data_IF_952557417691
#
_entry.id   IF_952557417691
#
_cell.length_a   1.000
_cell.length_b   1.000
_cell.length_c   1.000
_cell.angle_alpha   90.00
_cell.angle_beta   90.00
_cell.angle_gamma   90.00
#
_symmetry.space_group_name_H-M   'P 1'
#
loop_
_entity.id
_entity.type
_entity.pdbx_description
1 polymer ?
#
# COMPACT_ATOMS: atom_id res chain seq x y z
N UNK A 1 53.90 34.15 -17.55
CA UNK A 1 52.85 33.59 -17.66
C UNK A 1 52.26 32.59 -16.57
N UNK A 2 53.55 31.59 -15.40
CA UNK A 2 53.43 31.06 -14.70
C UNK A 2 52.66 31.96 -13.17
N UNK A 3 52.99 32.70 -13.27
CA UNK A 3 52.00 34.42 -12.35
C UNK A 3 50.80 34.37 -12.83
N UNK A 4 50.16 33.95 -13.92
CA UNK A 4 48.80 34.63 -14.25
C UNK A 4 47.91 33.31 -13.80
N UNK A 5 48.89 32.14 -14.50
CA UNK A 5 48.03 30.52 -14.04
C UNK A 5 47.63 30.48 -12.64
N UNK A 6 48.69 31.06 -12.14
CA UNK A 6 48.21 30.49 -10.86
C UNK A 6 47.17 31.29 -10.05
N UNK A 7 47.43 32.95 -10.82
CA UNK A 7 45.82 33.27 -9.90
C UNK A 7 45.06 33.07 -10.70
N UNK A 8 44.43 32.79 -11.90
CA UNK A 8 43.36 31.72 -12.64
C UNK A 8 42.99 30.75 -12.24
N UNK A 9 44.04 29.72 -11.04
CA UNK A 9 43.74 28.89 -10.34
C UNK A 9 42.91 29.37 -9.16
N UNK A 10 43.62 30.18 -7.91
CA UNK A 10 43.02 30.79 -7.02
C UNK A 10 41.99 31.89 -7.41
N UNK A 11 41.58 31.73 -8.53
CA UNK A 11 40.53 32.65 -8.45
C UNK A 11 38.81 31.43 -9.27
N UNK A 12 39.43 30.09 -9.95
CA UNK A 12 38.59 29.39 -10.01
C UNK A 12 38.33 28.72 -8.96
N UNK A 13 39.27 28.27 -7.84
CA UNK A 13 39.46 27.99 -6.32
C UNK A 13 38.12 29.07 -5.39
N UNK A 14 38.12 30.38 -5.68
CA UNK A 14 36.99 31.22 -4.52
C UNK A 14 36.03 30.90 -5.34
N UNK A 15 35.56 30.87 -6.51
CA UNK A 15 34.68 30.83 -7.08
C UNK A 15 33.48 29.47 -6.70
N UNK A 16 34.23 28.29 -6.43
CA UNK A 16 33.69 27.18 -5.72
C UNK A 16 33.25 27.11 -3.98
N UNK A 17 34.63 27.64 -3.68
CA UNK A 17 34.05 28.16 -2.22
C UNK A 17 33.00 29.24 -1.80
N UNK A 18 32.54 29.99 -2.90
CA UNK A 18 31.03 31.02 -2.44
C UNK A 18 29.86 30.07 -2.79
N UNK A 19 29.73 28.90 -3.04
CA UNK A 19 28.96 27.76 -3.13
C UNK A 19 28.32 27.52 -2.34
N UNK A 20 28.78 27.30 -1.14
CA UNK A 20 28.69 27.15 0.05
C UNK A 20 27.28 27.84 0.87
N UNK A 21 26.61 26.62 1.12
CA UNK A 21 24.96 27.18 1.66
C UNK A 21 24.18 28.12 1.09
N UNK A 22 23.47 27.73 -0.27
CA UNK A 22 22.02 27.81 -0.70
C UNK A 22 21.38 26.80 0.66
N UNK A 23 20.47 27.22 1.18
CA UNK A 23 19.84 27.04 2.59
C UNK A 23 18.49 26.75 1.23
N UNK A 24 18.20 25.56 1.20
CA UNK A 24 17.26 25.01 0.66
C UNK A 24 15.72 25.41 1.45
N UNK A 25 15.23 26.81 0.40
CA UNK A 25 14.10 26.95 1.12
C UNK A 25 12.83 26.19 0.83
N UNK A 26 12.62 25.22 1.48
CA UNK A 26 11.19 24.17 1.28
C UNK A 26 10.28 25.31 1.29
N UNK A 27 9.26 24.93 0.84
CA UNK A 27 7.52 25.72 1.23
C UNK A 27 7.06 25.78 2.45
N UNK A 28 7.78 24.74 3.02
CA UNK A 28 7.26 24.41 4.37
C UNK A 28 7.95 24.98 5.91
N UNK A 29 9.30 25.56 5.30
CA UNK A 29 10.11 25.97 6.04
C UNK A 29 10.24 26.61 7.46
N UNK A 30 8.92 26.96 7.82
CA UNK A 30 8.26 27.41 9.13
C UNK A 30 7.53 26.74 9.47
N UNK A 31 6.90 24.97 9.30
CA UNK A 31 6.11 24.26 9.94
C UNK A 31 6.84 23.04 10.38
N UNK A 32 6.67 22.79 12.05
CA UNK A 32 7.27 21.72 12.27
C UNK A 32 7.11 20.30 11.83
N UNK A 33 7.42 20.12 10.79
CA UNK A 33 7.00 18.72 9.71
C UNK A 33 7.06 17.63 11.14
N UNK A 34 6.30 16.99 11.73
CA UNK A 34 5.73 15.76 12.45
C UNK A 34 6.31 14.12 11.43
N UNK A 35 7.58 14.11 11.82
CA UNK A 35 8.12 12.59 10.85
C UNK A 35 7.87 11.44 12.11
N UNK A 36 6.75 10.40 12.25
CA UNK A 36 6.90 9.46 12.80
C UNK A 36 6.72 7.83 12.10
N UNK A 37 6.15 6.90 12.49
CA UNK A 37 5.78 5.58 12.00
C UNK A 37 4.82 4.74 12.52
N UNK A 38 3.85 3.93 11.79
CA UNK A 38 3.07 2.91 12.17
C UNK A 38 2.89 1.67 11.34
N UNK A 39 2.34 0.88 11.82
CA UNK A 39 2.16 -0.76 11.23
C UNK A 39 1.33 -1.36 12.12
N UNK A 40 0.79 -2.51 10.92
CA UNK A 40 -0.35 -3.80 11.57
C UNK A 40 -0.91 -4.38 10.89
N UNK A 41 -1.77 -5.12 11.48
CA UNK A 41 -2.42 -6.06 10.18
C UNK A 41 -3.87 -5.61 9.60
N UNK A 42 -4.08 -5.89 8.88
CA UNK A 42 -5.39 -5.88 7.84
C UNK A 42 -6.11 -6.82 7.75
N UNK A 43 -7.36 -6.51 7.50
CA UNK A 43 -8.70 -7.37 6.95
C UNK A 43 -9.45 -6.91 6.08
N UNK A 44 -9.64 -7.58 5.33
CA UNK A 44 -10.72 -7.33 3.70
C UNK A 44 -11.66 -8.33 3.92
N UNK A 45 -12.95 -8.30 3.75
CA UNK A 45 -14.12 -8.96 3.87
C UNK A 45 -14.62 -8.36 2.43
N UNK A 46 -14.70 -9.19 1.36
CA UNK A 46 -15.03 -8.84 -0.43
C UNK A 46 -15.61 -9.84 -0.64
N UNK A 47 -15.58 -10.13 -2.08
CA UNK A 47 -16.23 -10.95 -3.01
C UNK A 47 -14.69 -10.81 -3.67
N UNK A 48 -14.75 -12.67 -4.22
CA UNK A 48 -14.05 -12.95 -5.33
C UNK A 48 -14.45 -14.05 -6.13
N UNK A 49 -14.82 -14.11 -7.31
CA UNK A 49 -15.46 -15.24 -8.07
C UNK A 49 -16.59 -14.65 -7.88
N UNK A 50 -17.60 -13.96 -7.02
CA UNK A 50 -18.71 -14.33 -6.77
C UNK A 50 -19.01 -14.49 -5.15
N UNK A 51 -17.93 -15.09 -4.80
CA UNK A 51 -17.65 -15.73 -3.07
C UNK A 51 -17.37 -14.78 -2.39
N UNK A 52 -17.88 -15.21 -1.20
CA UNK A 52 -17.41 -14.16 0.13
C UNK A 52 -15.50 -14.79 0.21
N UNK A 53 -14.98 -13.55 0.44
CA UNK A 53 -13.41 -13.54 0.13
C UNK A 53 -13.01 -12.94 1.82
N UNK A 54 -12.43 -13.50 2.23
CA UNK A 54 -11.40 -12.59 3.45
C UNK A 54 -10.35 -13.06 3.32
N UNK A 55 -9.91 -11.52 3.19
CA UNK A 55 -8.22 -11.14 2.99
C UNK A 55 -7.42 -10.97 4.41
N UNK A 56 -6.13 -11.35 4.71
CA UNK A 56 -5.72 -10.56 6.22
C UNK A 56 -4.55 -10.26 5.30
N UNK A 57 -3.49 -9.71 5.98
CA UNK A 57 -2.06 -9.29 6.05
C UNK A 57 -1.68 -8.00 7.20
N UNK A 58 -0.93 -7.28 6.43
CA UNK A 58 -0.40 -5.88 7.11
C UNK A 58 0.12 -4.94 6.25
N UNK A 59 0.60 -3.93 6.82
CA UNK A 59 1.50 -3.20 6.73
C UNK A 59 1.96 -2.17 7.32
N UNK A 60 2.84 -1.23 6.46
CA UNK A 60 3.62 -0.34 7.55
C UNK A 60 4.34 1.03 6.81
N UNK A 61 3.94 2.04 7.18
CA UNK A 61 4.08 3.21 6.74
C UNK A 61 5.01 4.27 7.51
N UNK A 62 5.61 5.14 6.73
CA UNK A 62 5.87 6.23 7.73
C UNK A 62 5.20 7.58 7.68
N UNK A 63 4.68 8.40 8.54
CA UNK A 63 3.52 9.44 8.64
C UNK A 63 4.32 10.35 8.64
N UNK A 64 3.74 11.80 8.12
CA UNK A 64 4.16 12.70 7.34
C UNK A 64 2.91 14.05 7.96
N UNK A 65 2.84 14.05 9.23
CA UNK A 65 1.93 15.12 9.34
C UNK A 65 0.64 14.06 9.54
N UNK A 66 -0.42 14.87 8.74
CA UNK A 66 -1.51 13.92 8.19
C UNK A 66 -1.67 12.38 6.99
N UNK A 67 -0.27 13.01 6.36
CA UNK A 67 -0.17 12.04 5.22
C UNK A 67 0.41 11.07 5.69
N UNK A 68 0.51 10.19 4.85
CA UNK A 68 1.70 8.27 4.96
C UNK A 68 1.95 7.49 3.79
N UNK A 69 3.00 7.39 3.66
CA UNK A 69 3.44 6.46 2.87
C UNK A 69 4.01 5.27 3.31
N UNK A 70 3.62 4.17 2.85
CA UNK A 70 4.18 2.95 3.18
C UNK A 70 3.96 1.46 2.07
N UNK A 71 4.37 0.79 2.57
CA UNK A 71 3.97 -1.02 2.05
C UNK A 71 3.10 -1.53 2.92
N UNK A 72 2.22 -2.74 2.13
CA UNK A 72 1.36 -3.64 2.66
C UNK A 72 1.80 -4.84 2.18
N UNK A 73 1.58 -5.61 2.57
CA UNK A 73 0.76 -7.17 2.03
C UNK A 73 -0.98 -7.84 2.44
N UNK A 74 -1.54 -8.31 1.41
CA UNK A 74 -3.03 -9.29 1.58
C UNK A 74 -2.79 -10.68 1.22
N UNK A 75 -3.04 -11.54 1.54
CA UNK A 75 -3.42 -12.62 0.95
C UNK A 75 -4.67 -13.52 1.44
N UNK A 76 -5.35 -14.17 0.35
CA UNK A 76 -6.76 -14.93 0.63
C UNK A 76 -6.99 -15.75 1.67
N UNK A 77 -7.38 -15.53 2.84
CA UNK A 77 -7.32 -16.53 3.93
C UNK A 77 -8.62 -17.53 3.95
N UNK A 78 -9.68 -17.32 2.93
CA UNK A 78 -10.48 -18.02 3.18
C UNK A 78 -10.10 -18.86 1.84
N UNK A 79 -10.72 -20.37 2.01
CA UNK A 79 -10.50 -21.10 0.51
C UNK A 79 -11.82 -21.44 -0.27
N UNK A 80 -12.11 -20.40 -0.97
CA UNK A 80 -12.82 -20.45 -2.01
C UNK A 80 -12.54 -21.84 -3.44
N UNK A 81 -13.53 -22.39 -3.68
CA UNK A 81 -13.54 -23.12 -5.07
C UNK A 81 -13.41 -22.64 -6.08
N UNK A 82 -12.76 -23.30 -7.08
CA UNK A 82 -12.86 -22.71 -8.51
C UNK A 82 -14.19 -23.43 -9.30
N UNK A 83 -15.28 -22.37 -9.91
CA UNK A 83 -16.18 -22.99 -10.37
C UNK A 83 -15.67 -22.68 -11.92
N UNK A 84 -14.73 -22.58 -12.40
CA UNK A 84 -14.43 -22.55 -13.52
C UNK A 84 -13.93 -23.68 -14.56
N UNK A 85 -13.22 -23.99 -13.43
CA UNK A 85 -12.24 -25.35 -13.94
C UNK A 85 -12.70 -26.97 -13.62
N UNK A 86 -12.45 -28.04 -14.45
CA UNK A 86 -13.09 -28.63 -14.49
C UNK A 86 -12.89 -29.59 -13.29
N UNK A 87 -12.54 -29.99 -12.34
CA UNK A 87 -12.20 -30.12 -11.22
C UNK A 87 -12.54 -29.68 -9.71
N UNK A 88 -13.86 -29.64 -9.17
CA UNK A 88 -14.24 -29.38 -8.29
C UNK A 88 -13.59 -29.31 -6.90
N UNK A 89 -12.30 -29.96 -6.64
CA UNK A 89 -11.66 -30.17 -5.25
C UNK A 89 -10.54 -28.19 -5.46
N UNK A 90 -10.10 -28.14 -6.90
CA UNK A 90 -9.50 -26.81 -6.80
C UNK A 90 -10.05 -25.50 -5.97
N UNK A 91 -9.36 -24.46 -5.32
CA UNK A 91 -8.96 -23.75 -5.04
C UNK A 91 -8.70 -22.19 -5.20
N UNK A 92 -9.12 -21.42 -5.16
CA UNK A 92 -8.59 -20.05 -5.98
C UNK A 92 -7.66 -19.69 -4.52
N UNK A 93 -6.44 -18.58 -5.22
CA UNK A 93 -5.24 -17.84 -4.60
C UNK A 93 -5.20 -16.99 -5.01
N UNK A 94 -5.13 -15.86 -3.54
CA UNK A 94 -4.59 -14.11 -4.26
C UNK A 94 -4.03 -13.84 -3.45
N UNK A 95 -3.17 -12.96 -3.76
CA UNK A 95 -2.27 -12.67 -3.03
C UNK A 95 -1.65 -11.39 -3.54
N UNK A 96 -1.58 -10.05 -3.17
CA UNK A 96 -0.79 -8.88 -3.73
C UNK A 96 -0.32 -8.11 -2.15
N UNK A 97 0.76 -6.96 -3.01
CA UNK A 97 1.58 -6.64 -2.10
C UNK A 97 1.92 -5.14 -2.59
N UNK A 98 2.40 -4.08 -2.25
CA UNK A 98 2.92 -2.69 -2.99
C UNK A 98 2.60 -1.72 -1.89
N UNK A 99 2.56 -0.52 -2.27
CA UNK A 99 2.14 0.48 -1.67
C UNK A 99 1.41 1.26 -1.04
N UNK A 100 1.30 1.71 -0.14
CA UNK A 100 -0.42 1.75 1.09
C UNK A 100 0.34 3.57 1.07
N UNK A 101 -0.63 4.54 0.71
CA UNK A 101 -0.80 5.81 0.60
C UNK A 101 -2.13 5.96 1.16
N UNK A 102 -1.94 7.13 2.34
CA UNK A 102 -3.28 7.91 2.54
C UNK A 102 -3.16 9.36 3.27
N UNK A 103 -4.04 9.59 3.58
CA UNK A 103 -4.18 11.02 4.62
C UNK A 103 -5.49 11.01 5.53
N UNK A 104 -4.75 11.18 6.74
CA UNK A 104 -6.05 11.32 7.58
C UNK A 104 -6.34 12.91 8.03
N UNK A 105 -7.53 13.03 7.51
CA UNK A 105 -8.60 14.08 7.85
C UNK A 105 -8.86 14.50 9.45
N UNK A 106 -8.00 15.26 9.83
CA UNK A 106 -8.19 15.51 11.39
C UNK A 106 -7.80 14.30 12.23
N UNK A 107 -6.52 13.88 12.22
CA UNK A 107 -6.11 12.59 12.56
C UNK A 107 -5.85 12.62 14.03
N UNK A 108 -5.13 13.60 14.76
CA UNK A 108 -5.08 14.41 16.07
C UNK A 108 -6.74 14.15 16.52
N UNK A 109 -7.91 14.29 15.99
CA UNK A 109 -8.92 13.69 16.89
C UNK A 109 -9.58 12.65 17.48
N UNK A 110 -9.73 12.14 18.31
CA UNK A 110 -10.60 10.62 19.08
C UNK A 110 -10.71 10.06 17.88
N UNK A 111 -11.92 10.80 17.25
CA UNK A 111 -12.49 9.79 16.03
C UNK A 111 -12.23 10.62 14.88
N UNK A 112 -11.37 9.75 13.32
CA UNK A 112 -11.27 11.05 12.57
C UNK A 112 -11.63 10.06 11.54
N UNK A 113 -11.35 10.64 10.19
CA UNK A 113 -11.64 9.75 8.69
C UNK A 113 -10.29 9.70 8.24
N UNK A 114 -9.81 8.92 7.45
CA UNK A 114 -8.77 8.78 6.73
C UNK A 114 -9.12 7.62 4.89
N UNK A 115 -8.10 8.36 3.82
CA UNK A 115 -8.45 8.01 3.13
C UNK A 115 -7.12 7.37 2.72
N UNK A 116 -7.26 6.22 1.97
CA UNK A 116 -5.93 5.75 1.66
C UNK A 116 -5.97 4.91 0.33
N UNK A 117 -5.16 4.36 0.03
CA UNK A 117 -5.19 3.42 -1.66
C UNK A 117 -3.86 2.48 -1.55
N UNK A 118 -4.50 1.52 -1.92
CA UNK A 118 -3.69 0.47 -1.42
C UNK A 118 -3.04 0.08 -2.95
N UNK A 119 -2.03 0.27 -3.56
CA UNK A 119 -1.61 -0.46 -5.24
C UNK A 119 -0.38 -1.03 -4.83
N UNK A 120 -0.75 -2.23 -5.73
CA UNK A 120 -0.10 -3.29 -5.99
C UNK A 120 0.07 -4.39 -6.68
N UNK A 121 1.04 -5.11 -6.46
CA UNK A 121 1.22 -6.11 -7.70
C UNK A 121 0.78 -7.41 -7.12
N UNK A 122 0.46 -8.69 -7.68
CA UNK A 122 0.69 -9.75 -6.73
C UNK A 122 0.28 -11.12 -8.25
N UNK A 123 -0.29 -12.02 -7.91
CA UNK A 123 -0.69 -13.53 -8.18
C UNK A 123 -1.78 -13.62 -8.05
N UNK A 124 -2.78 -13.58 -8.70
CA UNK A 124 -3.99 -14.98 -8.77
C UNK A 124 -3.42 -15.84 -9.40
N UNK A 125 -4.31 -17.29 -8.66
CA UNK A 125 -3.88 -18.66 -9.09
C UNK A 125 -5.09 -19.87 -8.59
N UNK A 126 -4.82 -21.12 -9.54
CA UNK A 126 -5.75 -22.01 -9.01
C UNK A 126 -4.62 -22.96 -8.45
N UNK A 127 -5.12 -23.53 -7.02
CA UNK A 127 -4.33 -24.76 -6.63
C UNK A 127 -5.35 -25.83 -6.17
N UNK A 128 -4.51 -27.00 -6.11
CA UNK A 128 -5.17 -28.16 -5.80
C UNK A 128 -5.74 -28.43 -4.47
N UNK A 129 -7.03 -28.42 -3.93
CA UNK A 129 -7.12 -29.08 -2.69
C UNK A 129 -6.48 -29.55 -1.42
N UNK A 130 -6.04 -28.50 -0.57
CA UNK A 130 -4.54 -29.10 0.22
C UNK A 130 -2.88 -29.00 -0.33
N UNK A 131 -3.18 -28.89 -1.35
CA UNK A 131 -1.46 -28.07 -2.47
C UNK A 131 -0.89 -27.31 -1.33
N UNK A 132 0.53 -26.98 -1.78
CA UNK A 132 1.08 -25.87 -1.48
C UNK A 132 0.73 -24.48 -1.99
N UNK A 133 1.10 -24.54 -3.35
CA UNK A 133 1.21 -23.91 -4.54
C UNK A 133 0.44 -23.90 -5.56
N UNK A 134 0.22 -22.98 -6.01
CA UNK A 134 -1.06 -22.92 -7.33
C UNK A 134 -0.20 -23.61 -8.15
N UNK A 135 -0.82 -24.50 -9.15
CA UNK A 135 -0.79 -24.68 -10.64
C UNK A 135 -0.58 -24.19 -12.18
N UNK A 136 -1.50 -22.89 -11.51
CA UNK A 136 -2.19 -22.18 -12.45
C UNK A 136 -2.12 -20.95 -12.14
N UNK A 137 -0.89 -19.65 -12.62
CA UNK A 137 -0.32 -18.39 -11.94
C UNK A 137 -0.98 -17.57 -13.12
N UNK A 138 -1.29 -16.65 -12.69
CA UNK A 138 -1.75 -15.03 -13.44
C UNK A 138 -0.63 -14.12 -12.68
N UNK A 139 -0.28 -12.93 -12.97
CA UNK A 139 0.10 -11.39 -12.53
C UNK A 139 -1.17 -10.80 -12.38
N UNK A 140 -1.32 -10.23 -11.14
CA UNK A 140 -2.22 -8.99 -11.45
C UNK A 140 -1.53 -7.62 -10.85
N UNK A 141 -2.29 -6.82 -10.84
CA UNK A 141 -2.36 -5.45 -10.53
C UNK A 141 -3.81 -5.12 -9.93
N UNK A 142 -3.45 -4.05 -8.53
CA UNK A 142 -4.62 -3.92 -8.06
C UNK A 142 -4.74 -2.77 -7.53
N UNK A 143 -5.42 -1.52 -7.49
CA UNK A 143 -5.92 -0.29 -7.04
C UNK A 143 -7.35 -0.57 -6.23
N UNK A 144 -6.93 -0.37 -4.66
CA UNK A 144 -7.94 -0.65 -3.97
C UNK A 144 -7.96 0.81 -3.32
N UNK A 145 -8.76 1.60 -3.62
CA UNK A 145 -9.15 3.00 -3.30
C UNK A 145 -9.83 2.69 -1.17
N UNK A 146 -9.60 3.10 -0.34
CA UNK A 146 -10.07 2.74 1.09
C UNK A 146 -10.59 3.95 1.62
N UNK A 147 -11.71 4.25 2.53
CA UNK A 147 -12.14 5.02 3.40
C UNK A 147 -12.66 4.15 4.43
N UNK A 148 -11.71 4.84 6.08
CA UNK A 148 -11.73 4.42 7.38
C UNK A 148 -12.27 5.57 7.93
N UNK A 149 -13.10 5.00 8.80
CA UNK A 149 -13.58 5.90 10.49
C UNK A 149 -12.56 5.26 11.16
N UNK A 150 -11.18 6.15 11.64
CA UNK A 150 -10.32 5.08 12.62
C UNK A 150 -10.56 6.38 14.29
N UNK A 151 -10.35 5.43 14.93
CA UNK A 151 -10.34 5.38 16.81
C UNK A 151 -9.28 5.44 16.95
N UNK A 152 -9.30 6.54 17.78
CA UNK A 152 -7.43 6.57 18.39
C UNK A 152 -7.67 6.33 20.11
N UNK A 153 -7.64 5.05 19.96
CA UNK A 153 -7.61 3.87 21.12
C UNK A 153 -6.58 4.52 22.57
N UNK A 154 -5.40 4.59 21.60
CA UNK A 154 -4.30 5.41 22.37
C UNK A 154 -3.40 6.10 21.60
N UNK A 155 -2.28 6.89 22.31
CA UNK A 155 -1.44 7.45 21.84
C UNK A 155 -0.36 6.52 20.68
N UNK A 156 -0.55 5.19 20.57
CA UNK A 156 0.10 4.58 20.36
C UNK A 156 -0.45 3.60 19.40
N UNK A 157 -1.99 3.45 19.17
CA UNK A 157 -3.03 2.17 18.88
C UNK A 157 -4.34 2.46 18.57
N UNK A 158 -4.32 2.69 17.15
CA UNK A 158 -5.54 3.09 16.20
C UNK A 158 -6.26 1.88 15.62
N UNK A 159 -7.47 2.03 15.79
CA UNK A 159 -8.79 1.13 15.17
C UNK A 159 -9.47 1.67 14.17
N UNK A 160 -9.01 1.10 12.23
CA UNK A 160 -9.16 1.45 11.55
C UNK A 160 -11.04 0.91 11.05
N UNK A 161 -12.57 1.14 10.97
CA UNK A 161 -13.46 0.36 9.85
C UNK A 161 -13.65 1.23 9.26
N UNK A 162 -13.87 0.39 7.75
CA UNK A 162 -13.99 0.95 6.64
C UNK A 162 -14.76 0.42 5.58
N UNK A 163 -14.50 1.25 4.26
CA UNK A 163 -15.20 0.30 2.99
C UNK A 163 -13.65 0.58 2.02
N UNK A 164 -13.72 -0.30 1.13
CA UNK A 164 -12.89 -0.40 -0.18
C UNK A 164 -13.22 -0.63 -0.92
N UNK A 165 -12.75 -0.71 -2.28
CA UNK A 165 -12.90 -1.01 -3.76
C UNK A 165 -11.75 -1.49 -4.34
N UNK A 166 -11.85 -3.24 -4.29
CA UNK A 166 -10.49 -3.80 -4.84
C UNK A 166 -10.85 -3.56 -6.28
N UNK A 167 -10.21 -2.94 -7.25
CA UNK A 167 -9.71 -3.04 -8.40
C UNK A 167 -8.76 -3.79 -9.28
N UNK A 168 -8.81 -5.11 -9.80
CA UNK A 168 -8.13 -5.86 -10.13
C UNK A 168 -7.74 -5.89 -11.69
N UNK A 169 -6.80 -5.92 -12.70
CA UNK A 169 -6.18 -5.97 -13.77
C UNK A 169 -5.18 -6.42 -13.87
N UNK A 170 -4.85 -6.87 -14.88
CA UNK A 170 -3.50 -7.69 -15.82
C UNK A 170 -4.34 -8.94 -15.35
N UNK A 171 -5.02 -8.82 -15.59
CA UNK A 171 -5.86 -10.51 -15.30
C UNK A 171 -6.20 -11.24 -16.66
N UNK A 172 -5.32 -11.87 -16.94
CA UNK A 172 -5.63 -12.99 -18.52
C UNK A 172 -7.06 -13.88 -18.12
N UNK A 173 -7.72 -13.83 -18.92
CA UNK A 173 -8.86 -15.20 -18.88
C UNK A 173 -8.68 -16.56 -19.86
N UNK A 174 -7.64 -16.56 -20.19
CA UNK A 174 -6.87 -17.35 -20.92
C UNK A 174 -6.45 -18.31 -20.37
N UNK A 175 -5.92 -17.96 -19.26
CA UNK A 175 -5.14 -19.11 -17.94
C UNK A 175 -6.02 -19.79 -17.27
N UNK A 176 -7.18 -18.82 -16.18
CA UNK A 176 -8.02 -19.62 -15.97
C UNK A 176 -9.60 -19.34 -15.69
N UNK A 177 -9.76 -18.36 -16.89
CA UNK A 177 -11.25 -18.37 -17.48
C UNK A 177 -11.66 -17.39 -16.36
N UNK A 178 -11.26 -16.71 -15.29
CA UNK A 178 -11.71 -15.66 -14.79
C UNK A 178 -10.95 -14.29 -15.35
N UNK A 179 -12.07 -13.22 -15.18
CA UNK A 179 -11.76 -11.79 -15.29
C UNK A 179 -11.34 -11.05 -14.51
N UNK A 180 -10.52 -9.43 -14.64
CA UNK A 180 -10.50 -8.77 -13.35
C UNK A 180 -11.73 -8.68 -12.89
N UNK A 181 -13.25 -8.04 -13.96
CA UNK A 181 -14.28 -7.91 -12.89
C UNK A 181 -14.26 -9.34 -12.40
N UNK A 182 -14.59 -10.36 -12.46
CA UNK A 182 -14.87 -11.63 -11.54
C UNK A 182 -13.83 -11.16 -10.11
N UNK A 183 -12.87 -10.59 -9.85
CA UNK A 183 -11.89 -10.19 -8.69
C UNK A 183 -12.66 -8.52 -8.23
N UNK A 184 -12.72 -8.16 -8.63
CA UNK A 184 -12.95 -7.22 -8.58
C UNK A 184 -14.50 -6.87 -8.09
N UNK A 185 -14.24 -6.05 -6.39
CA UNK A 185 -15.39 -6.08 -5.85
C UNK A 185 -15.22 -4.77 -4.33
N UNK A 186 -16.30 -4.33 -3.99
CA UNK A 186 -16.19 -4.13 -3.07
C UNK A 186 -16.23 -4.46 -1.72
N UNK A 187 -16.02 -4.28 -0.71
CA UNK A 187 -15.59 -4.87 0.30
C UNK A 187 -15.20 -4.09 1.97
N UNK A 188 -15.29 -4.69 3.01
CA UNK A 188 -14.81 -3.88 3.84
C UNK A 188 -13.76 -3.84 4.71
N UNK A 189 -13.01 -2.75 5.48
CA UNK A 189 -12.01 -2.87 5.63
C UNK A 189 -11.78 -2.79 7.06
N UNK A 190 -10.76 -3.35 7.69
CA UNK A 190 -10.78 -3.15 9.07
C UNK A 190 -9.52 -3.26 9.51
N UNK A 191 -8.59 -2.34 10.16
CA UNK A 191 -6.98 -2.22 10.49
C UNK A 191 -6.75 -2.07 11.85
N UNK A 192 -5.57 -2.34 12.23
CA UNK A 192 -5.05 -2.25 13.64
C UNK A 192 -3.81 -1.88 13.48
N UNK A 193 -3.74 -0.06 13.57
CA UNK A 193 -2.41 0.33 13.24
C UNK A 193 -1.68 1.14 15.05
N UNK A 194 -0.67 0.30 15.03
CA UNK A 194 0.43 0.73 16.13
C UNK A 194 1.40 1.55 15.64
N UNK A 195 1.86 2.25 15.98
CA UNK A 195 2.68 3.77 15.76
C UNK A 195 2.81 4.43 16.70
N UNK A 196 3.54 6.26 16.52
CA UNK A 196 4.10 7.06 17.28
C UNK A 196 2.73 7.94 16.97
N UNK A 197 1.94 8.29 17.13
CA UNK A 197 0.88 9.27 16.69
C UNK A 197 0.75 10.78 17.17
#
# INVERSE_FOLDING_TARGET
MKKATILAIILAVSITAFSQEKEFQTIFDNQDLRISGMGGPFMQFTSVAGEFAFMMGGGGAVLLDDFFIGGYGLGLATSIPDYKNPNSNDRLSLGHGGFWLGYALFGEKPVHVTFSTLIGWGEFGVMEYGGYYPYVRDKIFVLAPTIEAELNLTRYFRIGVGATYNIYTMVDEYIHGYKGSDLSAAGGFLSFKFGWF
#
